data_IF_490257695044
#
_entry.id   IF_490257695044
#
_cell.length_a   1.000
_cell.length_b   1.000
_cell.length_c   1.000
_cell.angle_alpha   90.00
_cell.angle_beta   90.00
_cell.angle_gamma   90.00
#
_symmetry.space_group_name_H-M   'P 1'
#
loop_
_entity.id
_entity.type
_entity.pdbx_description
1 polymer ?
#
# COMPACT_ATOMS: atom_id res chain seq x y z
N UNK A 1 5.68 -83.62 27.21
CA UNK A 1 6.12 -82.05 28.05
C UNK A 1 5.86 -81.04 26.91
N UNK A 2 4.39 -80.71 26.70
CA UNK A 2 3.66 -79.58 27.36
C UNK A 2 4.30 -78.71 27.57
N UNK A 3 3.08 -77.74 27.71
CA UNK A 3 3.09 -76.05 27.53
C UNK A 3 2.88 -75.21 25.92
N UNK A 4 1.95 -74.24 25.75
CA UNK A 4 0.71 -73.86 26.32
C UNK A 4 0.08 -72.96 25.31
N UNK A 5 -1.24 -73.37 25.56
CA UNK A 5 -2.21 -72.27 24.41
C UNK A 5 -2.61 -71.22 25.05
N UNK A 6 -2.28 -70.04 24.85
CA UNK A 6 -2.84 -68.64 25.45
C UNK A 6 -3.59 -67.92 24.82
N UNK A 7 -4.93 -68.45 25.28
CA UNK A 7 -5.93 -67.68 25.06
C UNK A 7 -6.43 -66.45 25.21
N UNK A 8 -6.05 -65.27 24.49
CA UNK A 8 -5.90 -64.05 25.03
C UNK A 8 -8.33 -63.55 24.45
N UNK A 9 -8.90 -63.46 25.40
CA UNK A 9 -10.30 -63.08 25.40
C UNK A 9 -9.67 -61.84 25.27
N UNK A 10 -10.40 -61.23 24.10
CA UNK A 10 -10.33 -59.63 23.66
C UNK A 10 -12.20 -59.41 23.82
N UNK A 11 -12.49 -58.76 25.40
CA UNK A 11 -13.42 -58.42 25.71
C UNK A 11 -13.68 -56.40 25.27
N UNK A 12 -14.49 -56.73 23.87
CA UNK A 12 -14.52 -55.49 23.13
C UNK A 12 -16.09 -54.63 23.99
N UNK A 13 -15.43 -53.64 24.37
CA UNK A 13 -16.88 -53.20 25.66
C UNK A 13 -17.20 -52.04 24.28
N UNK A 14 -18.62 -52.19 24.21
CA UNK A 14 -19.42 -51.21 23.18
C UNK A 14 -19.85 -50.13 23.94
N UNK A 15 -19.33 -49.24 24.47
CA UNK A 15 -19.79 -48.05 24.78
C UNK A 15 -20.61 -47.28 23.93
N UNK A 16 -21.80 -47.58 23.97
CA UNK A 16 -22.84 -47.34 23.29
C UNK A 16 -23.41 -45.78 23.79
N UNK A 17 -23.11 -44.56 23.54
CA UNK A 17 -22.91 -43.40 23.43
C UNK A 17 -24.45 -42.89 23.22
N UNK A 18 -24.77 -42.28 24.04
CA UNK A 18 -26.54 -41.56 23.56
C UNK A 18 -25.92 -40.65 22.63
N UNK A 19 -26.61 -40.88 21.93
CA UNK A 19 -27.11 -39.53 20.88
C UNK A 19 -27.88 -38.45 21.38
N UNK A 20 -27.31 -37.52 22.18
CA UNK A 20 -27.91 -36.39 22.67
C UNK A 20 -28.45 -35.72 21.56
N UNK A 21 -29.49 -35.75 21.02
CA UNK A 21 -30.11 -34.67 20.28
C UNK A 21 -29.87 -33.46 20.79
N UNK A 22 -29.41 -32.89 21.23
CA UNK A 22 -29.41 -31.65 21.80
C UNK A 22 -28.69 -30.58 20.82
N UNK A 23 -30.14 -30.18 20.54
CA UNK A 23 -29.76 -28.64 19.74
C UNK A 23 -29.27 -27.71 19.75
N UNK A 24 -27.73 -27.61 19.84
CA UNK A 24 -27.11 -26.72 20.15
C UNK A 24 -27.37 -26.21 18.43
N UNK A 25 -28.33 -25.62 18.05
CA UNK A 25 -27.81 -23.92 17.16
C UNK A 25 -26.74 -23.17 18.76
N UNK A 26 -26.16 -23.49 17.83
CA UNK A 26 -24.78 -23.01 17.88
C UNK A 26 -25.07 -21.89 16.81
N UNK A 27 -25.48 -20.87 17.77
CA UNK A 27 -25.22 -19.53 17.16
C UNK A 27 -23.57 -19.32 16.59
N UNK A 28 -23.70 -19.35 15.18
CA UNK A 28 -22.31 -18.95 14.51
C UNK A 28 -22.35 -17.86 14.61
N UNK A 29 -21.38 -17.21 16.14
CA UNK A 29 -20.77 -16.13 16.31
C UNK A 29 -20.48 -15.57 15.30
N UNK A 30 -21.15 -15.20 14.43
CA UNK A 30 -21.10 -14.08 12.93
C UNK A 30 -19.87 -13.77 13.08
N UNK A 31 -18.64 -14.62 12.63
CA UNK A 31 -17.17 -14.14 12.65
C UNK A 31 -17.06 -13.21 11.49
N UNK A 32 -17.41 -11.94 12.22
CA UNK A 32 -17.54 -10.61 10.87
C UNK A 32 -15.95 -10.61 9.95
N UNK A 33 -16.72 -11.06 8.49
CA UNK A 33 -15.61 -11.50 7.81
C UNK A 33 -14.59 -10.43 7.62
N UNK A 34 -12.84 -10.92 7.72
CA UNK A 34 -12.20 -9.60 7.07
C UNK A 34 -11.91 -9.22 6.06
N UNK A 35 -12.08 -7.62 5.84
CA UNK A 35 -12.33 -7.17 4.57
C UNK A 35 -11.06 -5.85 4.46
N UNK A 36 -10.75 -5.57 3.40
CA UNK A 36 -9.73 -4.39 2.89
C UNK A 36 -10.60 -3.18 2.96
N UNK A 37 -9.86 -2.19 3.45
CA UNK A 37 -10.23 -0.91 3.85
C UNK A 37 -9.01 0.08 2.74
N UNK A 38 -9.76 -0.03 1.68
CA UNK A 38 -9.07 0.57 0.25
C UNK A 38 -9.47 2.30 -0.19
N UNK A 39 -9.45 2.94 0.65
CA UNK A 39 -9.99 4.44 1.67
C UNK A 39 -11.57 4.74 0.99
N UNK A 40 -12.46 5.10 -0.07
CA UNK A 40 -13.46 5.26 -0.44
C UNK A 40 -14.34 4.24 -0.21
N UNK A 41 -13.72 2.38 -0.42
CA UNK A 41 -13.80 1.36 -0.63
C UNK A 41 -13.78 0.26 0.12
N UNK A 42 -14.53 -0.70 0.33
CA UNK A 42 -14.28 -1.88 1.33
C UNK A 42 -14.56 -2.79 0.02
N UNK A 43 -13.62 -3.99 0.49
CA UNK A 43 -13.19 -5.20 -0.37
C UNK A 43 -13.40 -6.36 0.09
N UNK A 44 -14.18 -7.17 0.48
CA UNK A 44 -14.48 -8.23 1.56
C UNK A 44 -14.23 -9.45 0.85
N UNK A 45 -12.70 -9.84 1.73
CA UNK A 45 -12.06 -10.66 1.61
C UNK A 45 -12.66 -12.20 0.75
N UNK A 46 -13.94 -11.96 1.77
CA UNK A 46 -14.95 -13.41 0.99
C UNK A 46 -15.05 -13.50 -0.42
N UNK A 47 -15.26 -12.42 -0.95
CA UNK A 47 -15.33 -11.60 -2.42
C UNK A 47 -14.06 -12.14 -3.17
N UNK A 48 -12.94 -11.69 -2.80
CA UNK A 48 -11.96 -11.96 -3.39
C UNK A 48 -11.35 -13.56 -3.45
N UNK A 49 -11.74 -14.42 -2.46
CA UNK A 49 -11.83 -15.88 -2.24
C UNK A 49 -12.55 -16.28 -3.04
N UNK A 50 -14.17 -16.03 -3.29
CA UNK A 50 -15.00 -16.77 -4.20
C UNK A 50 -14.10 -16.38 -6.00
N UNK A 51 -14.09 -14.88 -5.97
CA UNK A 51 -12.97 -14.58 -7.05
C UNK A 51 -12.18 -15.71 -7.71
N UNK A 52 -11.10 -16.10 -6.78
CA UNK A 52 -10.11 -16.78 -7.29
C UNK A 52 -10.42 -18.05 -6.81
N UNK A 53 -11.50 -18.51 -6.46
CA UNK A 53 -12.04 -20.16 -6.38
C UNK A 53 -12.55 -20.49 -7.96
N UNK A 54 -13.24 -19.32 -8.39
CA UNK A 54 -14.05 -19.43 -9.58
C UNK A 54 -13.40 -19.27 -10.79
N UNK A 55 -12.19 -18.91 -11.20
CA UNK A 55 -11.14 -18.84 -12.07
C UNK A 55 -9.90 -19.64 -11.89
N UNK A 56 -10.13 -20.38 -10.88
CA UNK A 56 -9.34 -21.66 -10.66
C UNK A 56 -7.94 -22.16 -11.47
N UNK A 57 -8.44 -22.65 -12.77
CA UNK A 57 -7.49 -23.01 -13.44
C UNK A 57 -7.03 -22.30 -14.43
N UNK A 58 -7.68 -20.76 -14.34
CA UNK A 58 -7.42 -20.02 -15.39
C UNK A 58 -6.54 -18.10 -15.00
N UNK A 59 -6.51 -18.75 -13.36
CA UNK A 59 -5.47 -17.49 -12.55
C UNK A 59 -4.79 -17.19 -13.51
N UNK A 60 -3.67 -18.19 -14.31
CA UNK A 60 -2.58 -18.06 -15.23
C UNK A 60 -3.08 -16.75 -16.71
N UNK A 61 -4.18 -17.25 -16.69
CA UNK A 61 -4.51 -16.37 -17.81
C UNK A 61 -5.08 -15.03 -17.75
N UNK A 62 -5.01 -14.41 -16.38
CA UNK A 62 -6.03 -13.38 -15.87
C UNK A 62 -4.76 -12.67 -14.83
N UNK A 63 -3.97 -13.15 -14.44
CA UNK A 63 -3.06 -12.68 -13.23
C UNK A 63 -1.60 -11.94 -14.19
N UNK A 64 -1.38 -11.07 -13.81
CA UNK A 64 -0.53 -10.16 -14.13
C UNK A 64 0.92 -10.40 -13.20
N UNK A 65 2.35 -10.87 -13.63
CA UNK A 65 3.16 -10.58 -12.54
C UNK A 65 3.29 -9.53 -12.11
N UNK A 66 3.44 -9.53 -10.94
CA UNK A 66 3.72 -7.98 -9.99
C UNK A 66 5.19 -8.45 -9.39
N UNK A 67 5.32 -7.03 -9.44
CA UNK A 67 6.98 -6.63 -9.09
C UNK A 67 6.88 -5.36 -8.94
N UNK A 68 6.49 -4.91 -7.68
CA UNK A 68 6.76 -3.63 -7.17
C UNK A 68 7.82 -3.01 -6.20
N UNK A 69 8.25 -1.95 -5.44
CA UNK A 69 9.24 -1.28 -4.64
C UNK A 69 8.17 -1.85 -3.29
N UNK A 70 6.84 -2.26 -3.31
CA UNK A 70 6.52 -2.52 -1.88
C UNK A 70 6.69 -3.35 -1.42
N UNK A 71 7.18 -4.93 -2.21
CA UNK A 71 7.04 -5.97 -2.40
C UNK A 71 8.92 -6.41 -2.33
N UNK A 72 9.61 -5.35 -2.56
CA UNK A 72 10.75 -5.83 -2.67
C UNK A 72 11.56 -6.44 -3.93
N UNK A 73 10.76 -6.29 -4.73
CA UNK A 73 10.70 -6.46 -6.22
C UNK A 73 10.98 -8.08 -6.07
N UNK A 74 10.58 -8.44 -5.28
CA UNK A 74 10.39 -10.36 -5.32
C UNK A 74 9.32 -10.91 -6.55
N UNK A 75 9.80 -11.62 -6.98
CA UNK A 75 9.27 -12.10 -8.59
C UNK A 75 8.21 -13.01 -8.27
N UNK A 76 7.90 -12.97 -7.00
CA UNK A 76 6.77 -14.04 -6.38
C UNK A 76 5.36 -13.90 -6.55
N UNK A 77 5.16 -13.05 -6.97
CA UNK A 77 3.58 -12.75 -6.66
C UNK A 77 3.10 -11.98 -8.28
N UNK A 78 1.67 -12.15 -7.93
CA UNK A 78 1.11 -11.89 -9.15
C UNK A 78 -0.25 -10.99 -8.60
N UNK A 79 -0.62 -9.91 -9.80
CA UNK A 79 -1.53 -9.38 -9.57
C UNK A 79 -2.95 -9.47 -10.02
N UNK A 80 -4.13 -9.40 -9.50
CA UNK A 80 -5.56 -10.08 -10.23
C UNK A 80 -6.24 -8.61 -10.21
N UNK A 81 -7.56 -8.07 -11.39
CA UNK A 81 -7.87 -6.92 -11.16
C UNK A 81 -9.41 -7.12 -10.46
N UNK A 82 -9.58 -6.73 -9.08
CA UNK A 82 -10.83 -7.02 -9.05
C UNK A 82 -12.27 -5.84 -9.34
N UNK A 83 -12.92 -7.22 -9.79
CA UNK A 83 -14.27 -6.37 -10.63
C UNK A 83 -14.75 -5.18 -9.69
N UNK A 84 -15.07 -4.07 -10.16
CA UNK A 84 -15.75 -3.02 -9.51
C UNK A 84 -17.02 -3.36 -8.39
N UNK A 85 -18.04 -4.52 -8.82
CA UNK A 85 -19.13 -4.80 -8.24
C UNK A 85 -18.62 -5.87 -7.44
N UNK A 86 -17.47 -6.35 -6.88
CA UNK A 86 -17.32 -6.44 -5.98
C UNK A 86 -16.71 -5.57 -4.75
N UNK A 87 -16.51 -4.66 -4.72
CA UNK A 87 -16.06 -3.39 -4.29
C UNK A 87 -17.19 -2.79 -3.92
N UNK A 88 -17.60 -2.33 -2.62
CA UNK A 88 -18.41 -1.72 -1.62
C UNK A 88 -18.39 -0.39 -1.36
N UNK A 89 -18.81 0.69 -1.69
CA UNK A 89 -18.08 2.16 -1.36
C UNK A 89 -18.96 2.23 -0.29
N UNK A 90 -18.20 3.05 0.49
CA UNK A 90 -18.04 3.90 1.83
C UNK A 90 -19.63 4.75 1.72
N UNK A 91 -20.47 4.83 2.45
CA UNK A 91 -21.81 5.84 2.80
C UNK A 91 -21.69 7.20 2.96
N UNK A 92 -20.51 7.51 3.29
CA UNK A 92 -20.16 9.26 3.70
C UNK A 92 -19.71 9.63 2.02
N UNK A 93 -20.51 9.80 0.83
CA UNK A 93 -20.15 10.03 0.01
C UNK A 93 -21.23 10.15 -1.21
N UNK A 94 -21.17 11.13 -1.61
CA UNK A 94 -21.95 11.91 -2.90
C UNK A 94 -21.54 11.18 -4.22
N UNK A 95 -20.56 11.80 -4.46
CA UNK A 95 -19.47 11.44 -5.38
C UNK A 95 -18.69 10.19 -4.99
N UNK A 96 -18.99 9.15 -6.44
CA UNK A 96 -18.39 7.73 -6.22
C UNK A 96 -16.81 8.21 -7.19
N UNK A 97 -15.49 7.99 -6.55
CA UNK A 97 -14.57 8.84 -6.82
C UNK A 97 -14.15 6.80 -7.53
N UNK A 98 -13.69 6.38 -8.56
CA UNK A 98 -13.47 5.48 -9.64
C UNK A 98 -12.26 5.06 -8.84
N UNK A 99 -11.92 3.69 -8.66
CA UNK A 99 -10.36 3.16 -8.23
C UNK A 99 -10.05 1.99 -8.99
N UNK A 100 -8.99 1.45 -8.97
CA UNK A 100 -8.80 0.30 -9.43
C UNK A 100 -7.73 -0.70 -8.50
N UNK A 101 -8.36 -1.48 -7.85
CA UNK A 101 -8.01 -2.20 -7.04
C UNK A 101 -7.48 -3.53 -7.65
N UNK A 102 -6.49 -3.79 -6.77
CA UNK A 102 -5.74 -5.09 -7.09
C UNK A 102 -5.64 -6.25 -6.19
N UNK A 103 -6.11 -7.76 -6.26
CA UNK A 103 -5.44 -8.79 -4.90
C UNK A 103 -4.25 -8.86 -5.59
N UNK A 104 -3.10 -9.23 -4.80
CA UNK A 104 -2.11 -9.59 -4.78
C UNK A 104 -1.94 -11.09 -4.07
N UNK A 105 -1.52 -12.15 -5.00
CA UNK A 105 -1.34 -13.24 -4.56
C UNK A 105 -0.12 -14.06 -4.38
N UNK A 106 0.73 -14.85 -3.64
CA UNK A 106 1.77 -15.33 -3.90
C UNK A 106 1.43 -16.90 -5.03
N UNK A 107 2.80 -17.32 -5.04
CA UNK A 107 3.22 -18.63 -5.75
C UNK A 107 2.06 -19.83 -5.03
N UNK A 108 1.66 -19.97 -4.25
CA UNK A 108 0.80 -20.72 -3.87
C UNK A 108 -0.92 -20.34 -3.90
N UNK A 109 -1.23 -19.09 -4.36
CA UNK A 109 -1.94 -18.58 -4.89
C UNK A 109 -3.17 -18.16 -3.43
N UNK A 110 -2.46 -17.73 -2.32
CA UNK A 110 -3.06 -17.39 -1.45
C UNK A 110 -3.01 -15.83 -1.28
N UNK A 111 -4.05 -15.38 -0.83
CA UNK A 111 -4.17 -13.71 -1.16
C UNK A 111 -2.48 -13.00 0.06
N UNK A 112 -2.08 -12.15 -0.44
CA UNK A 112 -1.04 -11.37 -0.03
C UNK A 112 -1.82 -10.41 0.48
N UNK A 113 -2.27 -9.82 -0.36
CA UNK A 113 -2.49 -8.17 -0.14
C UNK A 113 -4.04 -7.55 -1.09
N UNK A 114 -4.70 -6.52 -0.82
CA UNK A 114 -5.25 -5.83 -1.62
C UNK A 114 -4.72 -4.65 -1.86
N UNK A 115 -3.92 -3.93 -3.12
CA UNK A 115 -3.81 -3.16 -3.28
C UNK A 115 -4.16 -1.70 -4.48
N UNK A 116 -4.13 -0.54 -4.35
CA UNK A 116 -4.72 0.31 -4.84
C UNK A 116 -3.35 0.92 -5.84
N UNK A 117 -3.97 1.51 -7.16
CA UNK A 117 -2.71 2.21 -7.93
C UNK A 117 -2.92 4.01 -7.36
N UNK A 118 -1.55 4.38 -7.08
CA UNK A 118 -1.35 5.65 -6.76
C UNK A 118 -1.09 7.04 -8.13
N UNK A 119 -1.45 7.90 -7.72
CA UNK A 119 -0.81 8.97 -8.71
C UNK A 119 0.21 8.98 -9.51
N UNK A 120 1.14 8.67 -8.36
CA UNK A 120 2.56 8.16 -9.30
C UNK A 120 2.83 6.95 -9.96
N UNK A 121 1.88 6.27 -9.59
CA UNK A 121 1.68 5.24 -10.98
C UNK A 121 2.20 3.34 -10.25
N UNK A 122 2.91 3.97 -8.53
CA UNK A 122 3.08 2.89 -7.49
C UNK A 122 2.00 2.46 -6.97
N UNK A 123 1.79 1.14 -5.99
CA UNK A 123 0.64 0.86 -5.39
C UNK A 123 0.69 0.96 -4.30
N UNK A 124 -0.20 1.27 -3.14
CA UNK A 124 -0.52 1.15 -2.21
C UNK A 124 -1.25 0.00 -1.51
N UNK A 125 -0.87 -0.65 -0.45
CA UNK A 125 -1.79 -1.29 0.34
C UNK A 125 -3.12 -0.77 0.97
N UNK A 126 -3.92 -1.75 0.59
CA UNK A 126 -5.10 -1.30 1.75
C UNK A 126 -4.94 -2.14 2.79
N UNK A 127 -5.52 -1.11 4.51
CA UNK A 127 -5.59 -1.77 5.05
C UNK A 127 -6.57 -2.86 5.98
N UNK A 128 -5.91 -3.80 5.77
CA UNK A 128 -6.68 -5.19 6.64
C UNK A 128 -7.76 -4.66 7.36
N UNK A 129 -8.61 -5.21 7.83
CA UNK A 129 -9.74 -5.24 8.95
C UNK A 129 -10.05 -6.21 9.48
N UNK A 130 -9.37 -7.04 10.76
CA UNK A 130 -10.22 -8.15 10.90
C UNK A 130 -10.10 -8.14 12.60
N UNK A 131 -10.87 -9.04 13.14
CA UNK A 131 -11.25 -8.96 14.49
C UNK A 131 -9.72 -9.12 15.65
N UNK A 132 -8.65 -10.01 14.88
CA UNK A 132 -7.31 -10.08 15.11
C UNK A 132 -6.65 -9.25 15.64
N UNK A 133 -6.94 -8.10 14.23
CA UNK A 133 -5.96 -6.82 14.57
C UNK A 133 -6.40 -5.69 15.68
N UNK A 134 -5.33 -6.17 16.65
CA UNK A 134 -5.81 -4.90 18.12
C UNK A 134 -5.36 -3.41 17.55
N UNK A 135 -6.57 -2.33 17.35
CA UNK A 135 -6.25 -1.44 17.18
C UNK A 135 -4.71 -0.64 17.51
N UNK A 136 -4.48 -0.32 16.86
CA UNK A 136 -2.97 0.15 17.57
C UNK A 136 -2.82 0.84 18.52
N UNK A 137 -2.25 -0.13 19.69
CA UNK A 137 -2.06 0.68 20.97
C UNK A 137 -1.83 2.19 21.06
N UNK A 138 -2.26 3.03 21.56
CA UNK A 138 -2.14 5.03 21.71
C UNK A 138 -0.76 4.70 21.80
N UNK A 139 0.49 4.96 21.15
CA UNK A 139 1.75 4.67 20.82
C UNK A 139 2.47 6.25 20.97
N UNK A 140 2.89 6.31 21.96
CA UNK A 140 3.42 8.05 21.68
C UNK A 140 3.62 8.71 20.58
N UNK A 141 2.99 10.24 20.40
CA UNK A 141 2.97 10.52 18.93
C UNK A 141 4.13 11.03 17.97
N UNK A 142 5.76 10.78 19.27
CA UNK A 142 6.65 11.07 18.71
C UNK A 142 7.22 10.55 18.16
N UNK A 143 7.24 9.12 17.86
CA UNK A 143 7.84 7.47 17.84
C UNK A 143 7.65 7.15 16.44
N UNK A 144 6.28 6.93 15.19
CA UNK A 144 6.09 6.92 14.88
C UNK A 144 6.28 7.57 13.20
N UNK A 145 6.62 6.00 12.29
CA UNK A 145 7.22 6.77 11.02
C UNK A 145 5.08 6.77 9.71
N UNK A 146 5.45 7.04 8.55
CA UNK A 146 3.96 6.67 7.58
C UNK A 146 4.60 5.91 6.66
N UNK A 147 3.77 4.63 6.77
CA UNK A 147 4.17 4.12 5.12
C UNK A 147 3.10 4.61 4.13
N UNK A 148 3.62 5.06 3.18
CA UNK A 148 2.86 5.04 1.64
C UNK A 148 3.46 4.44 0.60
N UNK A 149 2.71 2.83 0.82
CA UNK A 149 3.43 2.20 -0.51
C UNK A 149 4.56 2.18 -0.50
N UNK A 150 5.84 2.37 -1.45
CA UNK A 150 6.99 2.16 -1.46
C UNK A 150 7.88 3.32 -0.72
N UNK A 151 7.25 4.51 -0.18
CA UNK A 151 7.77 5.12 0.52
C UNK A 151 7.21 5.50 2.07
N UNK A 152 8.45 5.97 2.78
CA UNK A 152 8.13 5.62 4.34
C UNK A 152 8.69 7.35 4.77
N UNK A 153 7.61 8.04 5.66
CA UNK A 153 8.08 9.65 6.16
C UNK A 153 8.00 9.54 7.25
N UNK A 154 9.51 10.10 8.02
CA UNK A 154 9.85 10.42 9.30
C UNK A 154 8.51 11.16 10.17
N UNK A 155 8.55 10.94 11.22
CA UNK A 155 7.27 11.98 12.06
C UNK A 155 7.92 13.49 11.98
N UNK A 156 9.19 13.41 11.49
CA UNK A 156 9.75 15.11 11.17
C UNK A 156 9.18 15.21 10.35
N UNK A 157 9.53 15.15 9.47
CA UNK A 157 8.90 15.60 7.44
C UNK A 157 7.53 16.11 8.00
N UNK A 158 6.84 15.05 8.83
CA UNK A 158 5.38 15.24 8.19
C UNK A 158 4.91 16.33 9.46
N UNK A 159 5.96 16.66 10.63
CA UNK A 159 5.81 17.66 11.36
C UNK A 159 6.39 18.70 10.65
N UNK A 160 7.40 18.85 10.22
CA UNK A 160 7.76 19.91 9.59
C UNK A 160 7.20 20.57 8.62
N UNK A 161 6.47 19.56 7.77
CA UNK A 161 5.46 19.84 6.60
C UNK A 161 3.87 20.81 7.01
N UNK A 162 3.78 19.87 8.33
CA UNK A 162 2.85 20.91 9.04
C UNK A 162 2.92 22.29 9.46
N UNK A 163 3.90 22.13 9.50
CA UNK A 163 4.28 23.69 10.42
C UNK A 163 4.64 24.30 9.38
N UNK A 164 5.16 24.32 8.41
CA UNK A 164 5.06 25.10 6.91
C UNK A 164 3.26 25.38 6.50
N UNK A 165 3.08 24.40 6.59
CA UNK A 165 1.75 24.53 5.80
C UNK A 165 0.48 25.75 6.78
N UNK A 166 1.13 25.59 8.01
CA UNK A 166 0.85 26.64 9.03
C UNK A 166 1.66 28.26 9.23
N UNK A 167 2.87 28.07 8.66
CA UNK A 167 3.55 29.12 8.59
C UNK A 167 3.00 29.86 7.32
N UNK A 168 2.49 29.43 5.89
CA UNK A 168 2.07 29.85 4.95
C UNK A 168 0.46 30.28 4.95
N UNK A 169 -0.13 30.73 6.28
CA UNK A 169 -1.44 31.23 6.69
C UNK A 169 -1.47 32.54 5.69
N UNK A 170 -1.98 32.90 4.87
CA UNK A 170 -2.03 34.07 4.36
C UNK A 170 -1.27 34.83 2.81
N UNK A 171 0.49 34.31 2.70
CA UNK A 171 0.65 34.60 1.85
C UNK A 171 1.01 33.83 0.29
N UNK A 172 0.55 32.53 0.36
CA UNK A 172 1.06 31.48 -0.31
C UNK A 172 -0.22 30.15 -0.29
N UNK A 173 -1.70 30.76 -0.63
CA UNK A 173 -2.83 30.02 -0.39
C UNK A 173 -2.91 28.56 -1.42
N UNK A 174 -1.45 28.77 -2.77
CA UNK A 174 -1.89 28.04 -3.83
C UNK A 174 -1.64 26.11 -3.11
N UNK A 175 -0.72 25.97 -2.08
CA UNK A 175 -0.14 24.97 -1.56
C UNK A 175 -1.66 24.05 -0.54
N UNK A 176 -1.80 25.10 0.65
CA UNK A 176 -2.71 24.72 1.52
C UNK A 176 -4.03 24.60 0.94
N UNK A 177 -4.68 23.39 0.68
CA UNK A 177 -6.04 23.25 0.26
C UNK A 177 -6.95 22.55 1.18
N UNK A 178 -8.52 22.75 1.24
CA UNK A 178 -9.66 22.24 2.10
C UNK A 178 -9.25 20.63 1.55
N UNK A 179 -9.67 19.87 2.39
CA UNK A 179 -9.72 18.45 2.25
C UNK A 179 -10.88 18.29 1.42
N UNK A 180 -10.57 17.88 0.29
CA UNK A 180 -12.15 17.35 -0.25
C UNK A 180 -11.60 16.01 -0.88
N UNK A 181 -12.75 15.35 0.33
CA UNK A 181 -11.98 13.87 -0.28
C UNK A 181 -12.95 12.90 0.63
N UNK A 182 -13.03 11.74 0.58
CA UNK A 182 -13.70 10.14 1.33
C UNK A 182 -13.17 10.15 2.62
N UNK A 183 -12.29 10.55 2.84
CA UNK A 183 -11.38 9.57 4.58
C UNK A 183 -12.30 10.48 5.56
N UNK A 184 -12.77 11.68 5.06
CA UNK A 184 -13.59 12.47 6.42
C UNK A 184 -14.54 13.25 6.13
N UNK A 185 -15.29 13.02 7.18
CA UNK A 185 -16.54 14.15 7.10
C UNK A 185 -15.91 15.57 6.52
N UNK A 186 -17.08 16.24 5.46
CA UNK A 186 -16.82 17.46 5.07
C UNK A 186 -17.14 18.46 6.42
N UNK A 187 -17.49 18.21 7.34
CA UNK A 187 -17.76 18.94 8.49
C UNK A 187 -16.69 19.28 9.35
N UNK A 188 -15.89 18.65 9.12
CA UNK A 188 -14.56 18.80 10.23
C UNK A 188 -13.31 19.49 9.54
N UNK A 189 -14.06 20.40 8.00
CA UNK A 189 -13.14 21.15 7.67
C UNK A 189 -11.32 21.42 7.61
N UNK A 190 -11.09 19.80 7.52
CA UNK A 190 -9.65 19.46 7.14
C UNK A 190 -8.88 20.21 6.30
N UNK A 191 -7.83 20.46 6.44
CA UNK A 191 -6.96 21.00 5.18
C UNK A 191 -5.50 20.10 5.06
N UNK A 192 -5.21 20.19 3.71
CA UNK A 192 -4.03 18.78 3.21
C UNK A 192 -3.26 19.72 2.71
N UNK A 193 -1.91 19.47 2.77
CA UNK A 193 -0.87 19.74 2.42
C UNK A 193 0.43 19.02 1.89
N UNK A 194 1.05 19.02 0.41
CA UNK A 194 2.02 18.59 -0.05
C UNK A 194 2.88 18.24 0.98
N UNK A 195 3.20 16.20 0.78
CA UNK A 195 4.56 16.11 1.98
C UNK A 195 5.38 16.23 0.67
N UNK A 196 6.56 17.03 1.03
CA UNK A 196 8.07 16.59 0.37
C UNK A 196 9.65 16.53 1.29
N UNK A 197 9.93 15.57 1.24
CA UNK A 197 11.55 15.56 1.62
C UNK A 197 12.62 16.41 1.65
N UNK A 198 11.83 17.31 0.44
CA UNK A 198 12.87 18.54 0.21
C UNK A 198 12.08 20.24 1.05
N UNK A 199 13.01 20.86 2.23
CA UNK A 199 12.30 21.79 2.47
C UNK A 199 12.52 23.02 1.76
N UNK A 200 12.77 22.91 0.54
CA UNK A 200 12.67 24.13 -0.47
C UNK A 200 12.08 24.15 -1.73
N UNK A 201 11.56 23.10 -2.04
CA UNK A 201 11.00 22.86 -3.34
C UNK A 201 9.75 23.36 -3.77
N UNK A 202 9.41 24.30 -3.07
CA UNK A 202 7.93 25.42 -3.23
C UNK A 202 8.25 26.50 -3.95
N UNK A 203 9.11 25.79 -4.71
CA UNK A 203 9.00 27.78 -6.11
C UNK A 203 8.01 28.35 -6.13
N UNK A 204 7.89 29.62 -6.14
CA UNK A 204 6.92 30.63 -6.59
C UNK A 204 6.96 30.53 -7.98
N UNK A 205 5.01 29.85 -8.28
CA UNK A 205 4.06 30.41 -9.14
C UNK A 205 3.82 28.83 -10.02
N UNK A 206 4.48 27.90 -9.07
CA UNK A 206 3.35 26.33 -9.66
C UNK A 206 3.53 25.30 -8.51
N UNK A 207 1.74 24.49 -8.69
CA UNK A 207 1.06 24.17 -7.40
C UNK A 207 2.34 22.26 -7.73
N UNK A 208 2.67 22.23 -6.87
CA UNK A 208 3.52 20.55 -6.56
C UNK A 208 2.55 19.90 -7.06
N UNK A 209 3.16 19.12 -8.05
CA UNK A 209 2.67 17.98 -8.08
C UNK A 209 2.67 16.58 -7.05
N UNK A 210 1.81 16.52 -6.24
CA UNK A 210 2.09 15.86 -5.23
C UNK A 210 1.72 14.74 -5.22
N UNK A 211 1.80 13.60 -4.92
CA UNK A 211 0.78 12.07 -4.55
C UNK A 211 0.98 12.17 -2.82
N UNK A 212 1.62 12.35 -2.11
CA UNK A 212 1.22 12.57 -0.40
C UNK A 212 1.36 13.22 0.06
N UNK A 213 0.05 13.38 1.04
CA UNK A 213 -0.12 14.88 1.74
C UNK A 213 -0.19 14.61 2.92
N UNK A 214 -0.07 15.56 3.70
CA UNK A 214 -0.49 16.00 5.64
C UNK A 214 -1.87 16.21 5.56
N UNK A 215 -2.73 15.50 6.36
CA UNK A 215 -3.69 16.11 6.26
C UNK A 215 -4.16 16.47 7.93
N UNK A 216 -4.07 17.84 8.63
CA UNK A 216 -3.93 18.82 9.28
C UNK A 216 -5.68 19.65 9.67
N UNK A 217 -5.67 19.45 10.72
CA UNK A 217 -7.06 20.47 11.49
C UNK A 217 -6.74 21.57 11.48
N UNK A 218 -7.88 22.80 11.43
CA UNK A 218 -8.03 24.06 11.22
C UNK A 218 -6.37 24.49 12.42
N UNK A 219 -6.33 24.18 13.71
CA UNK A 219 -5.75 24.53 14.78
C UNK A 219 -3.84 24.03 14.33
N UNK A 220 -4.13 23.47 13.30
CA UNK A 220 -2.50 22.84 12.65
C UNK A 220 -2.51 21.02 13.54
N UNK A 221 -3.02 20.35 13.96
CA UNK A 221 -2.77 19.39 14.81
C UNK A 221 -2.58 18.53 13.85
N UNK A 222 -1.74 17.43 13.19
CA UNK A 222 -1.93 16.49 12.52
C UNK A 222 -2.48 15.56 12.47
N UNK A 223 -3.70 15.06 11.62
CA UNK A 223 -5.22 14.12 11.81
C UNK A 223 -4.15 12.89 11.04
N UNK A 224 -3.56 12.53 9.66
CA UNK A 224 -2.67 11.56 9.01
C UNK A 224 -2.47 11.95 8.13
N UNK A 225 -1.81 10.96 7.57
CA UNK A 225 -0.75 11.05 5.80
C UNK A 225 -1.67 10.15 5.34
N UNK A 226 -1.90 10.49 3.65
CA UNK A 226 -2.84 10.39 3.00
C UNK A 226 -2.17 9.99 1.60
N UNK A 227 -2.01 9.19 0.89
CA UNK A 227 -1.70 9.43 -0.78
C UNK A 227 -2.94 9.22 -1.77
N UNK A 228 -2.46 10.10 -2.86
CA UNK A 228 -3.69 9.93 -3.58
C UNK A 228 -3.72 8.81 -4.87
N UNK A 229 -4.53 8.61 -4.98
CA UNK A 229 -4.85 7.55 -5.98
C UNK A 229 -5.24 7.81 -7.49
N UNK A 230 -5.04 7.07 -8.14
CA UNK A 230 -5.22 7.39 -9.90
C UNK A 230 -5.78 8.13 -10.28
N UNK A 231 -7.19 7.84 -10.35
CA UNK A 231 -8.42 8.28 -10.27
C UNK A 231 -8.87 9.45 -9.55
N UNK A 232 -8.12 10.04 -8.71
CA UNK A 232 -8.27 11.22 -7.90
C UNK A 232 -8.81 10.84 -6.65
N UNK A 233 -9.20 9.73 -5.91
CA UNK A 233 -9.62 9.01 -4.42
C UNK A 233 -8.27 9.48 -3.57
N UNK A 234 -8.38 9.02 -2.26
CA UNK A 234 -7.70 9.21 -1.19
C UNK A 234 -7.26 8.00 -0.50
N UNK A 235 -6.30 7.48 0.03
CA UNK A 235 -6.00 6.37 1.14
C UNK A 235 -5.18 7.12 2.23
N UNK A 236 -4.83 6.40 3.02
CA UNK A 236 -4.18 6.41 4.40
C UNK A 236 -3.13 5.70 4.42
N UNK A 237 -2.17 6.27 5.01
CA UNK A 237 -1.01 5.78 4.89
C UNK A 237 -0.60 4.79 6.05
N UNK A 238 -0.25 3.84 6.43
CA UNK A 238 -0.37 2.93 7.15
C UNK A 238 1.09 4.14 8.29
N UNK A 239 0.45 3.85 9.78
CA UNK A 239 1.53 4.24 10.69
C UNK A 239 2.55 3.29 11.43
N UNK A 240 4.05 3.02 11.09
CA UNK A 240 5.04 2.07 11.34
C UNK A 240 5.67 2.92 12.28
N UNK A 241 6.10 1.83 13.05
CA UNK A 241 7.44 1.69 13.76
C UNK A 241 8.69 1.93 13.12
N UNK A 242 8.81 1.26 11.49
CA UNK A 242 9.76 1.18 10.77
C UNK A 242 10.82 2.21 10.91
N UNK A 243 11.76 2.76 11.17
CA UNK A 243 12.64 3.59 11.09
C UNK A 243 13.18 4.20 9.22
N UNK A 244 12.62 4.91 8.62
CA UNK A 244 13.24 5.35 7.21
C UNK A 244 14.72 4.70 7.27
N UNK A 245 15.17 3.94 6.28
CA UNK A 245 16.24 4.23 6.40
C UNK A 245 17.19 5.07 6.58
N UNK A 246 18.47 5.08 7.48
CA UNK A 246 19.39 6.16 7.56
C UNK A 246 19.88 7.28 6.07
N UNK A 247 19.30 7.95 5.94
CA UNK A 247 19.17 9.29 4.62
C UNK A 247 19.51 10.51 5.51
N UNK A 248 18.84 10.53 6.58
CA UNK A 248 19.55 12.12 7.63
C UNK A 248 20.71 12.14 8.14
N UNK A 249 21.00 10.84 8.54
CA UNK A 249 22.25 10.91 9.27
C UNK A 249 23.58 11.11 8.61
N UNK A 250 23.62 11.80 7.44
CA UNK A 250 24.42 12.05 6.57
C UNK A 250 24.46 13.10 6.63
N UNK A 251 25.16 13.88 7.98
CA UNK A 251 24.46 15.66 8.03
C UNK A 251 25.41 16.43 7.34
N UNK A 252 26.14 15.77 5.87
CA UNK A 252 27.17 16.60 4.99
C UNK A 252 27.31 16.83 3.53
N UNK A 253 26.25 15.89 2.81
CA UNK A 253 26.57 15.29 1.66
C UNK A 253 25.00 14.99 0.87
N UNK A 254 23.94 15.13 0.49
CA UNK A 254 23.19 15.22 -0.23
C UNK A 254 23.27 14.60 -1.78
N UNK A 255 24.35 13.07 -1.14
CA UNK A 255 24.23 12.42 -2.68
C UNK A 255 23.78 12.30 -3.55
N UNK A 256 23.49 13.23 -4.58
CA UNK A 256 23.03 13.18 -5.25
C UNK A 256 22.75 13.58 -7.07
N UNK A 257 22.30 13.23 -8.39
CA UNK A 257 22.94 14.81 -9.37
C UNK A 257 21.79 15.45 -9.60
N UNK A 258 22.75 16.72 -9.95
CA UNK A 258 21.55 17.95 -10.70
C UNK A 258 22.10 17.57 -11.67
N UNK A 259 20.71 17.60 -12.97
CA UNK A 259 20.39 17.43 -14.09
C UNK A 259 19.29 19.34 -14.27
N UNK A 260 20.19 20.04 -14.69
CA UNK A 260 19.66 21.12 -14.89
C UNK A 260 19.15 22.12 -13.19
N UNK A 261 17.94 22.22 -13.07
CA UNK A 261 17.15 22.61 -12.01
C UNK A 261 16.39 21.71 -11.30
N UNK A 262 16.57 20.15 -11.54
CA UNK A 262 15.94 19.13 -10.66
C UNK A 262 17.06 18.30 -9.67
N UNK A 263 16.98 17.72 -8.58
CA UNK A 263 18.07 17.46 -8.16
C UNK A 263 17.16 16.08 -8.37
N UNK A 264 18.45 14.57 -8.26
CA UNK A 264 18.18 13.61 -8.02
C UNK A 264 18.78 12.66 -7.18
N UNK A 265 18.24 12.13 -5.66
CA UNK A 265 18.61 12.01 -4.64
C UNK A 265 18.99 10.17 -5.69
N UNK A 266 20.71 9.89 -4.42
CA UNK A 266 21.28 8.75 -5.00
C UNK A 266 20.13 7.34 -4.53
N UNK A 267 19.16 7.23 -3.72
CA UNK A 267 18.22 6.32 -3.24
C UNK A 267 17.81 6.20 -4.48
N UNK A 268 16.97 7.15 -4.97
CA UNK A 268 15.86 7.36 -5.88
C UNK A 268 16.76 6.66 -6.98
N UNK A 269 17.78 7.13 -7.54
CA UNK A 269 18.33 6.43 -8.69
C UNK A 269 19.22 5.13 -8.74
N UNK A 270 19.18 4.41 -7.22
CA UNK A 270 18.71 2.98 -7.08
C UNK A 270 18.64 2.22 -6.97
N UNK A 271 17.11 2.89 -6.61
CA UNK A 271 15.65 2.31 -6.67
C UNK A 271 15.08 2.17 -8.23
N UNK A 272 15.34 2.96 -8.91
CA UNK A 272 15.02 3.70 -10.05
C UNK A 272 15.66 2.35 -11.47
N UNK A 273 17.14 2.32 -10.91
CA UNK A 273 18.08 1.36 -11.84
C UNK A 273 17.19 -0.12 -11.31
N UNK A 274 17.06 -0.30 -9.93
CA UNK A 274 16.75 -1.85 -9.65
C UNK A 274 15.03 -2.08 -10.79
N UNK A 275 14.52 -1.10 -10.24
CA UNK A 275 13.19 -1.35 -11.23
C UNK A 275 13.65 -1.63 -12.79
N UNK A 276 14.22 -0.75 -13.43
CA UNK A 276 14.63 -0.65 -15.13
C UNK A 276 15.35 -2.10 -14.85
N UNK A 277 16.14 -2.90 -13.65
CA UNK A 277 16.66 -4.10 -13.93
C UNK A 277 15.83 -5.21 -14.20
N UNK A 278 14.74 -4.83 -13.23
CA UNK A 278 13.55 -5.89 -13.15
C UNK A 278 12.71 -5.80 -14.34
N UNK A 279 12.22 -4.78 -14.38
CA UNK A 279 11.55 -4.92 -16.04
C UNK A 279 12.15 -5.34 -17.08
N UNK A 280 13.51 -4.97 -17.43
CA UNK A 280 14.14 -5.59 -18.70
C UNK A 280 14.31 -7.21 -18.82
N UNK A 281 14.19 -7.75 -17.32
CA UNK A 281 14.29 -9.00 -17.69
C UNK A 281 12.72 -10.01 -17.98
N UNK A 282 12.17 -9.25 -18.21
CA UNK A 282 10.38 -9.89 -18.52
C UNK A 282 10.26 -9.75 -19.92
N UNK A 283 11.04 -8.76 -20.86
CA UNK A 283 10.79 -8.86 -22.16
C UNK A 283 9.56 -8.69 -23.04
N UNK A 284 8.76 -7.79 -22.10
CA UNK A 284 7.53 -7.11 -22.17
C UNK A 284 7.53 -6.51 -23.58
N UNK A 285 6.78 -6.29 -24.76
CA UNK A 285 7.36 -5.23 -25.40
C UNK A 285 6.95 -3.85 -24.77
N UNK A 286 7.92 -3.32 -23.85
CA UNK A 286 8.32 -2.36 -23.33
C UNK A 286 9.08 -0.86 -24.13
N UNK A 287 8.71 0.28 -23.80
CA UNK A 287 9.48 1.44 -24.94
C UNK A 287 11.13 1.77 -23.65
N UNK A 288 10.95 0.89 -22.40
CA UNK A 288 12.21 0.91 -21.49
C UNK A 288 12.39 -0.16 -20.58
N UNK A 289 13.58 -0.61 -20.15
CA UNK A 289 15.07 0.53 -20.38
C UNK A 289 15.21 0.33 -22.03
N UNK A 290 15.69 0.76 -22.60
CA UNK A 290 16.35 1.14 -23.96
C UNK A 290 17.50 0.84 -24.18
N UNK A 291 18.23 0.08 -25.07
CA UNK A 291 20.06 -0.34 -24.89
C UNK A 291 20.53 1.30 -25.56
N UNK A 292 21.50 1.60 -24.95
CA UNK A 292 22.02 2.71 -25.38
C UNK A 292 23.86 1.93 -25.35
N UNK A 293 24.09 2.58 -26.61
CA UNK A 293 25.80 2.32 -27.80
C UNK A 293 25.96 3.46 -27.95
N UNK A 294 27.32 3.78 -27.08
CA UNK A 294 28.10 4.39 -27.67
C UNK A 294 29.51 4.26 -28.03
N UNK A 295 30.40 4.56 -28.50
CA UNK A 295 31.63 4.44 -29.33
C UNK A 295 32.67 3.94 -27.98
N UNK A 296 32.14 4.65 -26.41
CA UNK A 296 33.05 4.35 -25.28
C UNK A 296 32.12 3.18 -24.13
N UNK A 297 30.82 2.66 -24.51
CA UNK A 297 29.91 2.76 -23.57
C UNK A 297 28.83 1.74 -24.22
N UNK A 298 28.49 0.59 -23.54
CA UNK A 298 27.16 -0.18 -23.75
C UNK A 298 26.40 -0.26 -22.52
N UNK A 299 25.02 0.78 -22.20
CA UNK A 299 24.31 0.33 -21.42
C UNK A 299 22.81 0.45 -21.48
N UNK A 300 21.95 0.70 -20.76
CA UNK A 300 20.45 1.00 -20.81
C UNK A 300 19.95 2.04 -20.15
N UNK A 301 19.29 2.87 -21.05
CA UNK A 301 18.73 4.13 -20.71
C UNK A 301 17.00 3.93 -19.86
N UNK A 302 16.60 4.23 -18.75
CA UNK A 302 15.78 4.62 -18.22
C UNK A 302 14.95 5.72 -17.59
N UNK A 303 13.86 5.84 -17.74
CA UNK A 303 13.51 7.38 -17.25
C UNK A 303 14.02 7.56 -15.95
N UNK A 304 14.57 8.65 -15.63
CA UNK A 304 14.31 9.41 -14.67
C UNK A 304 13.03 10.45 -14.29
N UNK A 305 12.38 10.29 -13.25
CA UNK A 305 11.26 11.37 -12.90
C UNK A 305 11.60 11.88 -11.44
N UNK A 306 11.33 13.49 -11.56
CA UNK A 306 11.71 14.22 -10.68
C UNK A 306 10.89 13.79 -9.16
N UNK A 307 10.75 14.62 -8.19
CA UNK A 307 10.05 13.87 -6.80
C UNK A 307 9.94 12.43 -6.54
N UNK A 308 10.54 11.56 -6.42
CA UNK A 308 10.04 10.12 -6.18
C UNK A 308 9.37 9.57 -7.05
N UNK A 309 9.05 10.57 -8.36
CA UNK A 309 8.51 9.34 -8.89
C UNK A 309 9.24 8.34 -9.81
N UNK A 310 8.39 7.09 -10.34
CA UNK A 310 9.09 6.27 -11.39
C UNK A 310 8.22 6.28 -12.75
N UNK A 311 9.40 5.53 -13.49
CA UNK A 311 8.43 5.47 -14.78
C UNK A 311 7.51 4.20 -14.84
N UNK A 312 6.09 4.88 -15.03
CA UNK A 312 5.34 3.66 -15.25
C UNK A 312 4.88 2.55 -15.81
N UNK A 313 5.50 3.18 -17.43
CA UNK A 313 5.24 2.49 -18.39
C UNK A 313 3.84 2.69 -19.05
#
# INVERSE_FOLDING_TARGET
MLFSLAKVALTSIFATKAASTGLELEQSILTQQAYYDCGSWIVDESLIQNLLYANGMYIENYAVSFQELLYDLEENYWKLIIPEHLCTPKPIHHTRPGSIFYVIIDKLRQIVDVVAQMKNGHYIKCKRVDKSTPESSNLDQNEYSYECGHELFSHEIVQMSANLALAYKGKNKLYLSPYSGPLYSPELDYLMYPLSREKNLHYTGKKPESTYFVVISRAGKIIDVIAKLRRGDFIKCARTTKVPPDIDSDDDLRLGYLCGVLFFDINHLKRTANLAKVKFLKQERRIFPKIYLDDSFTGYLYPLLPNGMFYGG
#
